data_IF_229664202496
#
_entry.id   IF_229664202496
#
_cell.length_a   1.000
_cell.length_b   1.000
_cell.length_c   1.000
_cell.angle_alpha   90.00
_cell.angle_beta   90.00
_cell.angle_gamma   90.00
#
_symmetry.space_group_name_H-M   'P 1'
#
loop_
_entity.id
_entity.type
_entity.pdbx_description
1 polymer ?
#
# COMPACT_ATOMS: atom_id res chain seq x y z
N UNK A 1 7.33 8.62 -12.45
CA UNK A 1 7.20 7.82 -13.41
C UNK A 1 5.84 7.71 -13.79
N UNK A 2 5.46 7.58 -15.66
CA UNK A 2 4.57 7.54 -16.18
C UNK A 2 3.90 6.50 -16.24
N UNK A 3 2.33 6.16 -16.26
CA UNK A 3 2.06 4.71 -16.68
C UNK A 3 2.70 4.18 -17.30
N UNK A 4 3.08 4.02 -18.71
CA UNK A 4 3.73 3.63 -19.59
C UNK A 4 5.24 2.92 -18.75
N UNK A 5 5.82 4.03 -18.38
CA UNK A 5 7.37 3.37 -17.50
C UNK A 5 7.20 2.13 -16.79
N UNK A 6 5.80 2.58 -15.89
CA UNK A 6 5.97 1.73 -14.82
C UNK A 6 5.57 0.46 -15.81
N UNK A 7 3.99 0.13 -16.58
CA UNK A 7 4.36 -1.08 -17.25
C UNK A 7 5.37 -1.86 -18.05
N UNK A 8 6.16 -1.30 -18.70
CA UNK A 8 7.68 -1.47 -18.97
C UNK A 8 8.09 -2.27 -18.12
N UNK A 9 8.10 -1.23 -16.67
CA UNK A 9 9.21 -1.98 -15.79
C UNK A 9 8.58 -3.13 -15.46
N UNK A 10 7.26 -3.82 -15.51
CA UNK A 10 6.28 -4.28 -14.76
C UNK A 10 5.95 -5.77 -15.50
N UNK A 11 6.65 -5.28 -17.02
CA UNK A 11 6.95 -7.06 -18.22
C UNK A 11 7.33 -8.08 -17.72
N UNK A 12 6.59 -8.92 -18.08
CA UNK A 12 7.32 -10.25 -17.42
C UNK A 12 8.65 -11.25 -17.93
N UNK A 13 9.30 -10.17 -18.82
CA UNK A 13 10.41 -10.32 -18.94
C UNK A 13 11.61 -9.79 -18.60
N UNK A 14 11.28 -8.54 -17.53
CA UNK A 14 11.70 -7.82 -16.54
C UNK A 14 12.57 -9.12 -15.51
N UNK A 15 13.53 -9.40 -14.39
CA UNK A 15 13.95 -10.05 -14.02
C UNK A 15 13.46 -9.82 -12.46
N UNK A 16 13.02 -10.95 -11.96
CA UNK A 16 12.24 -10.27 -10.74
C UNK A 16 12.82 -9.27 -9.41
N UNK A 17 14.14 -9.38 -9.96
CA UNK A 17 14.81 -8.59 -8.62
C UNK A 17 14.56 -7.02 -8.93
N UNK A 18 14.17 -6.53 -10.30
CA UNK A 18 13.62 -5.38 -10.71
C UNK A 18 12.82 -5.34 -11.51
N UNK A 19 11.94 -5.81 -10.77
CA UNK A 19 10.56 -5.58 -11.64
C UNK A 19 9.37 -5.30 -10.12
N UNK A 20 9.08 -4.04 -10.38
CA UNK A 20 8.62 -3.49 -9.21
C UNK A 20 7.40 -3.96 -8.52
N UNK A 21 6.59 -4.39 -9.69
CA UNK A 21 5.11 -5.08 -9.76
C UNK A 21 5.37 -6.46 -8.81
N UNK A 22 6.06 -7.41 -9.45
CA UNK A 22 6.63 -8.59 -8.48
C UNK A 22 7.43 -8.85 -7.24
N UNK A 23 8.21 -7.38 -7.21
CA UNK A 23 8.47 -7.27 -5.92
C UNK A 23 7.44 -6.58 -4.51
N UNK A 24 6.49 -5.97 -5.20
CA UNK A 24 5.32 -5.33 -4.42
C UNK A 24 4.45 -6.52 -4.73
N UNK A 25 3.88 -7.57 -4.96
CA UNK A 25 3.20 -8.39 -5.00
C UNK A 25 3.58 -9.52 -4.07
N UNK A 26 4.83 -10.08 -4.57
CA UNK A 26 5.52 -10.33 -3.37
C UNK A 26 6.09 -10.36 -1.93
N UNK A 27 6.20 -8.98 -1.58
CA UNK A 27 5.96 -8.28 -0.63
C UNK A 27 5.27 -8.34 0.15
N UNK A 28 3.94 -7.81 -0.26
CA UNK A 28 2.45 -8.40 0.21
C UNK A 28 2.22 -9.63 0.60
N UNK A 29 1.87 -10.37 -0.36
CA UNK A 29 1.98 -11.64 -0.20
C UNK A 29 2.76 -12.20 0.95
N UNK A 30 3.80 -12.02 1.34
CA UNK A 30 4.75 -12.82 2.37
C UNK A 30 4.09 -11.98 3.61
N UNK A 31 4.12 -11.42 3.61
CA UNK A 31 3.54 -10.13 5.08
C UNK A 31 1.85 -10.52 5.14
N UNK A 32 1.28 -10.78 4.35
CA UNK A 32 -0.61 -11.16 4.60
C UNK A 32 -0.12 -12.97 5.43
N UNK A 33 0.98 -13.89 4.08
CA UNK A 33 0.99 -14.81 5.05
C UNK A 33 1.50 -15.20 6.15
N UNK A 34 2.41 -14.26 6.89
CA UNK A 34 2.78 -13.65 8.57
C UNK A 34 2.01 -13.22 9.40
N UNK A 35 0.93 -13.24 9.16
CA UNK A 35 -0.24 -12.05 9.75
C UNK A 35 -0.63 -10.54 9.80
N UNK A 36 0.62 -10.21 8.75
CA UNK A 36 -0.23 -8.86 8.59
C UNK A 36 -0.70 -8.91 7.50
N UNK A 37 -1.85 -8.52 7.64
CA UNK A 37 -2.87 -8.75 6.35
C UNK A 37 -3.76 -7.23 6.35
N UNK A 38 -3.31 -6.46 7.07
CA UNK A 38 -3.85 -5.19 7.50
C UNK A 38 -3.28 -3.88 6.53
N UNK A 39 -3.61 -3.58 5.10
CA UNK A 39 -2.77 -2.71 4.31
C UNK A 39 -3.28 -1.15 4.78
N UNK A 40 -2.56 -0.54 5.24
CA UNK A 40 -2.93 1.30 5.57
C UNK A 40 -2.51 1.76 4.83
N UNK A 41 -3.12 3.16 4.28
CA UNK A 41 -2.44 3.55 2.93
C UNK A 41 -2.81 4.99 3.82
N UNK A 42 -1.90 5.80 4.06
CA UNK A 42 -2.08 7.32 4.54
C UNK A 42 -1.05 7.59 3.44
N UNK A 43 -1.93 8.63 3.09
CA UNK A 43 -1.90 9.65 1.41
C UNK A 43 -1.81 11.22 1.81
N UNK A 44 -0.88 12.02 1.28
CA UNK A 44 -1.15 13.57 1.33
C UNK A 44 -2.71 14.02 0.80
N UNK A 45 -3.27 14.67 1.61
CA UNK A 45 -4.60 15.13 1.36
C UNK A 45 -4.92 15.27 -0.17
N UNK A 46 -4.25 15.97 -0.85
CA UNK A 46 -3.95 15.85 -2.53
C UNK A 46 -4.27 14.33 -3.27
N UNK A 47 -3.98 13.19 -2.67
CA UNK A 47 -4.36 12.37 -3.37
C UNK A 47 -4.90 11.55 -2.35
N UNK A 48 -5.65 12.19 -1.81
CA UNK A 48 -7.08 11.27 -1.02
C UNK A 48 -7.94 10.21 -2.00
N UNK A 49 -8.31 10.65 -3.02
CA UNK A 49 -8.87 10.12 -3.81
C UNK A 49 -8.08 8.81 -4.06
N UNK A 50 -7.02 9.06 -4.60
CA UNK A 50 -6.25 8.07 -5.16
C UNK A 50 -5.94 7.07 -4.09
N UNK A 51 -5.90 7.22 -2.97
CA UNK A 51 -5.86 6.40 -1.91
C UNK A 51 -7.13 5.59 -1.40
N UNK A 52 -8.12 5.96 -1.91
CA UNK A 52 -9.86 5.20 -1.93
C UNK A 52 -10.17 4.80 -2.71
N UNK A 53 -9.01 4.55 -4.36
CA UNK A 53 -9.15 4.14 -5.71
C UNK A 53 -8.46 2.87 -5.47
N UNK A 54 -7.22 3.22 -4.78
CA UNK A 54 -6.43 1.97 -4.53
C UNK A 54 -6.74 0.72 -3.56
N UNK A 55 -7.43 1.39 -2.17
CA UNK A 55 -8.31 0.49 -1.26
C UNK A 55 -9.65 -0.65 -2.17
N UNK A 56 -10.50 0.26 -2.86
CA UNK A 56 -11.52 -0.51 -4.04
C UNK A 56 -10.91 -1.28 -4.82
N UNK A 57 -9.59 -1.06 -5.48
CA UNK A 57 -9.09 -2.54 -6.00
C UNK A 57 -8.34 -3.09 -5.58
N UNK A 58 -7.80 -3.71 -4.46
CA UNK A 58 -7.18 -4.10 -3.19
C UNK A 58 -8.28 -5.22 -2.83
N UNK A 59 -9.30 -4.52 -2.38
CA UNK A 59 -10.39 -5.01 -1.73
C UNK A 59 -11.06 -5.73 -2.65
N UNK A 60 -11.75 -5.64 -3.45
CA UNK A 60 -12.63 -6.26 -4.49
C UNK A 60 -11.38 -7.28 -5.38
N UNK A 61 -10.51 -6.95 -5.52
CA UNK A 61 -9.20 -8.12 -6.69
C UNK A 61 -8.64 -8.99 -5.49
N UNK A 62 -8.46 -8.99 -4.25
CA UNK A 62 -8.30 -10.10 -3.46
C UNK A 62 -9.21 -10.08 -2.01
N UNK A 63 -9.99 -9.90 -2.06
CA UNK A 63 -11.26 -10.34 -1.33
C UNK A 63 -11.91 -11.42 -0.77
N UNK A 64 -11.23 -12.88 -1.60
CA UNK A 64 -11.60 -13.90 -1.88
C UNK A 64 -11.82 -15.51 -1.23
N UNK A 65 -12.77 -15.98 -1.23
CA UNK A 65 -13.09 -17.54 -0.32
C UNK A 65 -12.15 -17.21 0.94
N UNK A 66 -12.37 -16.19 2.16
CA UNK A 66 -12.16 -14.92 3.07
C UNK A 66 -10.51 -14.92 3.51
N UNK A 67 -9.89 -15.12 2.37
CA UNK A 67 -8.59 -15.02 2.14
C UNK A 67 -8.55 -13.38 1.26
N UNK A 68 -7.13 -12.71 1.84
CA UNK A 68 -7.07 -11.60 0.99
C UNK A 68 -6.12 -10.99 2.41
N UNK A 69 -5.62 -8.96 1.53
CA UNK A 69 -5.29 -7.93 2.46
C UNK A 69 -6.40 -7.08 2.75
N UNK A 70 -6.40 -6.72 3.61
CA UNK A 70 -7.68 -5.78 4.36
C UNK A 70 -7.42 -4.19 3.80
N UNK A 71 -7.33 -3.66 2.64
CA UNK A 71 -6.93 -1.86 2.67
C UNK A 71 -8.05 -1.29 3.52
N UNK A 72 -6.96 -0.09 4.31
CA UNK A 72 -7.08 0.78 5.48
C UNK A 72 -6.97 1.87 5.29
N UNK A 73 -8.10 3.15 4.62
CA UNK A 73 -7.40 3.91 4.27
C UNK A 73 -8.53 4.87 5.06
N UNK A 74 -7.82 6.46 5.09
CA UNK A 74 -8.94 7.57 5.95
C UNK A 74 -9.01 6.94 7.73
N UNK A 75 -8.21 6.01 8.32
CA UNK A 75 -8.33 5.61 9.83
C UNK A 75 -7.11 7.14 10.46
N UNK A 76 -7.95 7.29 11.80
CA UNK A 76 -6.79 8.64 12.67
C UNK A 76 -5.51 7.97 12.87
N UNK A 77 -4.30 8.06 12.47
CA UNK A 77 -3.22 7.94 13.30
C UNK A 77 -2.69 7.92 14.58
N UNK A 78 -2.35 6.73 15.58
CA UNK A 78 -2.34 6.90 16.39
C UNK A 78 -0.93 6.39 17.11
N UNK A 79 -0.84 6.14 18.06
CA UNK A 79 0.18 5.70 18.57
C UNK A 79 0.57 3.66 18.13
N UNK A 80 1.90 3.50 17.65
CA UNK A 80 1.84 1.83 17.20
C UNK A 80 1.21 1.02 18.72
N UNK A 81 1.67 1.42 19.65
CA UNK A 81 1.08 0.14 20.21
C UNK A 81 -0.33 0.25 20.62
N UNK A 82 -1.07 0.89 19.90
CA UNK A 82 -2.86 0.98 19.80
C UNK A 82 -3.63 -0.40 18.54
N UNK A 83 -2.05 -0.52 17.45
CA UNK A 83 -1.87 -1.54 16.47
C UNK A 83 -2.03 -2.66 16.97
N UNK A 84 -2.51 -3.56 16.51
CA UNK A 84 -1.90 -4.98 16.25
C UNK A 84 -0.89 -5.20 15.41
N UNK A 85 -0.43 -6.21 15.70
CA UNK A 85 0.74 -6.64 15.29
C UNK A 85 0.85 -7.04 13.39
N UNK A 86 -0.55 -6.57 12.66
CA UNK A 86 -1.29 -7.16 11.67
C UNK A 86 -1.01 -6.15 10.61
N UNK A 87 -0.40 -4.88 11.00
CA UNK A 87 -0.19 -4.12 10.02
C UNK A 87 1.40 -4.04 9.25
N UNK A 88 0.64 -3.16 8.14
CA UNK A 88 1.28 -2.82 6.94
C UNK A 88 1.08 -1.34 6.49
N UNK A 89 2.26 -0.33 6.98
CA UNK A 89 1.70 1.12 6.50
C UNK A 89 2.27 1.28 5.58
N UNK A 90 1.66 2.46 4.45
CA UNK A 90 2.43 2.37 3.02
C UNK A 90 2.20 4.32 3.14
N UNK A 91 3.11 4.76 3.09
CA UNK A 91 2.80 6.07 3.32
C UNK A 91 3.25 6.84 1.67
N UNK A 92 2.44 7.54 0.83
CA UNK A 92 2.22 8.29 -0.15
C UNK A 92 2.54 9.52 0.39
N UNK A 93 3.09 10.48 0.36
CA UNK A 93 3.53 11.97 0.10
C UNK A 93 4.13 12.55 -0.73
N UNK A 94 3.67 13.23 -1.55
CA UNK A 94 3.33 14.15 -2.55
C UNK A 94 4.52 15.15 -2.11
N UNK A 95 5.54 15.19 -3.09
CA UNK A 95 6.32 16.51 -2.99
C UNK A 95 6.01 17.57 -2.87
N UNK A 96 6.69 18.23 -2.23
CA UNK A 96 6.12 19.75 -1.59
C UNK A 96 4.85 19.41 -0.68
N UNK A 97 3.90 18.36 -0.61
CA UNK A 97 3.08 18.59 0.76
C UNK A 97 3.95 18.94 2.16
N UNK A 98 3.61 19.60 2.70
CA UNK A 98 4.06 20.04 4.76
C UNK A 98 3.14 19.66 5.59
N UNK A 99 2.01 18.70 5.03
CA UNK A 99 1.38 17.87 6.09
C UNK A 99 2.22 17.12 6.96
N UNK A 100 2.45 17.58 8.04
CA UNK A 100 3.18 17.14 9.26
C UNK A 100 2.41 15.42 9.75
N UNK A 101 1.34 15.31 9.43
CA UNK A 101 0.74 13.80 9.85
C UNK A 101 1.54 12.72 9.05
N UNK A 102 2.17 13.04 8.29
CA UNK A 102 2.86 12.19 7.03
C UNK A 102 4.57 12.14 7.69
N UNK A 103 5.14 12.98 8.59
CA UNK A 103 6.56 13.23 8.95
C UNK A 103 6.18 13.21 10.50
N UNK A 104 5.28 12.22 11.00
CA UNK A 104 5.44 12.01 12.43
C UNK A 104 5.32 10.46 12.66
N UNK A 105 4.83 10.04 11.40
CA UNK A 105 4.17 8.60 11.74
C UNK A 105 5.75 7.81 10.95
N UNK A 106 6.93 7.40 11.29
CA UNK A 106 8.38 7.20 11.13
C UNK A 106 8.82 6.53 12.06
#
# INVERSE_FOLDING_TARGET
ASARAIEEACEPHIATGNNPGVWLGATLASLAGSGRDKLTLVTSPPLAGFGLWVEQLIAESLGKDARGIVPITGEPLVEANAYGDDRLFVFLKLAGDESRELDTAQ
#
